data_IF_468239241151
#
_entry.id   IF_468239241151
#
_cell.length_a   1.000
_cell.length_b   1.000
_cell.length_c   1.000
_cell.angle_alpha   90.00
_cell.angle_beta   90.00
_cell.angle_gamma   90.00
#
_symmetry.space_group_name_H-M   'P 1'
#
loop_
_entity.id
_entity.type
_entity.pdbx_description
1 polymer ?
#
# COMPACT_ATOMS: atom_id res chain seq x y z
N UNK A 1 4.06 14.27 16.50
CA UNK A 1 4.00 15.18 15.16
C UNK A 1 4.84 14.36 14.38
N UNK A 2 3.70 13.45 13.17
CA UNK A 2 4.15 12.52 12.37
C UNK A 2 4.84 13.29 11.51
N UNK A 3 5.98 12.21 11.02
CA UNK A 3 7.17 12.56 9.55
C UNK A 3 6.25 13.05 8.68
N UNK A 4 6.03 13.86 7.72
CA UNK A 4 5.43 15.21 7.29
C UNK A 4 5.05 13.65 5.92
N UNK A 5 3.58 14.39 5.57
CA UNK A 5 3.22 14.22 4.87
C UNK A 5 3.02 13.09 3.44
N UNK A 6 3.58 14.27 3.20
CA UNK A 6 4.52 14.32 1.57
C UNK A 6 5.53 12.76 1.28
N UNK A 7 6.08 12.47 2.34
CA UNK A 7 6.69 11.13 2.71
C UNK A 7 5.97 9.75 2.31
N UNK A 8 4.68 9.98 3.02
CA UNK A 8 4.38 8.82 2.94
C UNK A 8 3.50 8.55 1.79
N UNK A 9 3.42 9.66 0.51
CA UNK A 9 2.86 9.20 -0.89
C UNK A 9 4.47 9.09 -1.86
N UNK A 10 4.88 8.43 -1.88
CA UNK A 10 5.86 8.65 -3.12
C UNK A 10 5.45 8.76 -4.52
N UNK A 11 4.67 8.25 -4.81
CA UNK A 11 3.44 8.21 -6.00
C UNK A 11 3.49 9.65 -6.78
N UNK A 12 3.77 10.96 -5.45
CA UNK A 12 3.66 12.20 -5.72
C UNK A 12 4.78 12.76 -6.62
N UNK A 13 5.93 12.07 -6.54
CA UNK A 13 7.14 12.52 -7.04
C UNK A 13 8.06 11.67 -7.95
N UNK A 14 8.66 12.33 -8.48
CA UNK A 14 9.42 11.50 -10.34
C UNK A 14 10.52 10.68 -9.55
N UNK A 15 10.20 9.17 -10.28
CA UNK A 15 11.35 8.23 -9.68
C UNK A 15 12.95 8.51 -9.39
N UNK A 16 13.20 9.83 -9.94
CA UNK A 16 15.20 9.39 -9.73
C UNK A 16 14.55 10.24 -8.45
N UNK A 17 13.87 11.08 -7.80
CA UNK A 17 13.93 11.71 -6.39
C UNK A 17 13.95 10.73 -4.72
N UNK A 18 12.67 9.86 -5.70
CA UNK A 18 12.24 8.96 -4.60
C UNK A 18 13.08 7.94 -4.82
N UNK A 19 14.24 7.45 -5.53
CA UNK A 19 15.27 6.83 -5.41
C UNK A 19 16.58 7.54 -4.45
N UNK A 20 16.78 8.68 -4.48
CA UNK A 20 17.27 9.53 -3.69
C UNK A 20 16.88 9.40 -1.93
N UNK A 21 15.87 9.57 -2.21
CA UNK A 21 15.00 9.59 -0.64
C UNK A 21 15.16 7.72 -0.18
N UNK A 22 14.77 6.93 -1.27
CA UNK A 22 15.15 5.40 -0.34
C UNK A 22 16.53 5.32 -0.13
N UNK A 23 17.63 5.74 -1.09
CA UNK A 23 18.77 5.16 -0.56
C UNK A 23 19.51 6.43 1.05
N UNK A 24 18.63 7.81 1.10
CA UNK A 24 18.73 8.41 2.43
C UNK A 24 18.13 7.73 3.81
N UNK A 25 17.22 7.28 2.94
CA UNK A 25 15.81 6.26 4.58
C UNK A 25 16.66 5.51 4.67
N UNK A 26 17.43 4.55 4.04
CA UNK A 26 18.32 3.02 3.95
C UNK A 26 19.50 3.50 4.75
N UNK A 27 20.15 4.32 4.23
CA UNK A 27 21.46 5.20 5.20
C UNK A 27 20.46 5.61 6.63
N UNK A 28 19.71 6.18 6.97
CA UNK A 28 19.18 6.38 8.11
C UNK A 28 19.16 4.75 9.02
N UNK A 29 18.38 4.12 8.26
CA UNK A 29 18.59 2.90 9.35
C UNK A 29 19.48 1.57 9.32
N UNK A 30 20.57 2.12 9.09
CA UNK A 30 21.76 1.63 8.77
C UNK A 30 22.73 1.65 10.09
N UNK A 31 22.63 3.43 10.21
CA UNK A 31 23.05 4.20 11.41
C UNK A 31 22.98 3.23 12.77
N UNK A 32 24.02 3.14 13.01
CA UNK A 32 23.91 2.51 14.88
C UNK A 32 23.70 3.21 15.45
N UNK A 33 23.25 4.31 15.48
CA UNK A 33 22.64 5.44 16.40
C UNK A 33 21.38 5.84 17.49
N UNK A 34 20.72 5.91 18.79
CA UNK A 34 19.81 5.61 19.07
C UNK A 34 18.44 6.11 18.30
N UNK A 35 17.90 5.12 17.67
CA UNK A 35 16.69 5.87 17.31
C UNK A 35 15.79 4.96 18.14
N UNK A 36 14.43 6.26 18.07
CA UNK A 36 13.36 5.71 19.14
C UNK A 36 12.82 4.37 18.15
N UNK A 37 11.78 3.87 18.78
CA UNK A 37 11.82 2.15 18.14
C UNK A 37 10.33 3.02 17.26
N UNK A 38 9.44 3.88 17.60
CA UNK A 38 8.20 4.73 16.83
C UNK A 38 8.78 5.21 15.49
N UNK A 39 9.81 6.15 15.58
CA UNK A 39 10.32 6.93 14.90
C UNK A 39 11.00 5.93 13.40
N UNK A 40 11.91 4.69 14.09
CA UNK A 40 12.72 3.54 13.39
C UNK A 40 11.35 3.07 12.43
N UNK A 41 10.09 2.97 13.27
CA UNK A 41 9.46 2.21 12.32
C UNK A 41 8.60 2.95 11.29
N UNK A 42 8.40 4.30 11.19
CA UNK A 42 7.83 5.29 10.42
C UNK A 42 9.13 5.63 9.30
N UNK A 43 10.19 5.20 9.39
CA UNK A 43 11.71 5.68 8.76
C UNK A 43 11.32 4.13 7.84
N UNK A 44 11.32 2.97 8.60
CA UNK A 44 10.85 1.96 7.89
C UNK A 44 10.16 1.50 6.93
N UNK A 45 9.09 2.67 7.47
CA UNK A 45 7.77 2.22 6.45
C UNK A 45 7.99 3.42 5.14
N UNK A 46 8.68 4.81 5.13
CA UNK A 46 8.83 5.59 4.45
C UNK A 46 9.79 4.48 3.26
N UNK A 47 10.63 3.90 3.88
CA UNK A 47 11.99 3.24 2.96
C UNK A 47 10.93 2.26 2.45
N UNK A 48 10.32 1.23 2.87
CA UNK A 48 9.73 0.63 2.11
C UNK A 48 9.17 0.55 0.57
N UNK A 49 8.17 1.62 1.35
CA UNK A 49 7.23 2.09 0.13
C UNK A 49 7.95 3.07 -0.51
N UNK A 50 8.90 3.71 -0.69
CA UNK A 50 9.88 4.14 -1.43
C UNK A 50 10.49 3.24 -2.32
N UNK A 51 11.46 2.13 -1.91
CA UNK A 51 12.68 1.55 -2.68
C UNK A 51 11.05 0.77 -3.54
N UNK A 52 10.12 -0.02 -3.13
CA UNK A 52 9.20 -0.33 -4.08
C UNK A 52 8.42 0.23 -5.17
N UNK A 53 8.05 1.79 -4.85
CA UNK A 53 7.68 2.50 -5.84
C UNK A 53 8.91 2.94 -6.91
N UNK A 54 10.23 2.95 -6.51
CA UNK A 54 11.37 2.88 -7.46
C UNK A 54 11.19 1.57 -8.02
N UNK A 55 11.48 0.50 -7.82
CA UNK A 55 11.31 -0.41 -8.28
C UNK A 55 9.99 -0.95 -9.57
N UNK A 56 8.60 -0.38 -9.16
CA UNK A 56 7.44 -0.43 -10.29
C UNK A 56 8.11 0.86 -11.06
N UNK A 57 8.55 1.90 -11.21
CA UNK A 57 8.45 3.43 -12.05
C UNK A 57 10.25 2.79 -13.25
N UNK A 58 10.82 2.92 -12.20
CA UNK A 58 11.88 2.73 -12.79
C UNK A 58 12.78 1.69 -13.16
N UNK A 59 12.34 -0.18 -12.47
CA UNK A 59 12.35 -1.11 -12.90
C UNK A 59 13.91 -1.27 -12.20
N UNK A 60 14.07 -0.30 -11.23
CA UNK A 60 15.58 -0.71 -9.99
C UNK A 60 14.96 -1.24 -8.69
N UNK A 61 15.43 -2.94 -9.07
CA UNK A 61 15.20 -3.34 -7.56
C UNK A 61 16.49 -3.81 -6.88
N UNK A 62 17.14 -2.50 -6.50
CA UNK A 62 18.28 -2.78 -5.32
C UNK A 62 17.94 -2.53 -4.37
N UNK A 63 16.74 -2.03 -3.91
CA UNK A 63 16.59 -1.71 -2.48
C UNK A 63 15.26 -2.90 -2.34
N UNK A 64 14.61 -4.39 -3.49
CA UNK A 64 14.09 -4.99 -2.87
C UNK A 64 14.31 -5.77 -1.78
N UNK A 65 15.48 -6.47 -1.93
CA UNK A 65 15.93 -7.34 -0.84
C UNK A 65 15.09 -7.14 0.55
N UNK A 66 15.89 -5.65 0.85
CA UNK A 66 15.91 -5.12 1.87
C UNK A 66 14.20 -5.18 2.43
N UNK A 67 13.49 -4.97 1.73
CA UNK A 67 12.08 -4.71 1.78
C UNK A 67 11.30 -6.46 1.95
N UNK A 68 12.12 -6.69 1.34
CA UNK A 68 11.34 -8.23 1.72
C UNK A 68 12.01 -9.03 2.68
N UNK A 69 13.16 -8.72 3.26
CA UNK A 69 13.56 -8.95 5.25
C UNK A 69 12.77 -8.35 5.81
N UNK A 70 12.67 -7.20 5.70
CA UNK A 70 12.47 -6.08 6.81
C UNK A 70 10.74 -6.40 7.07
N UNK A 71 10.09 -6.61 5.71
CA UNK A 71 8.61 -7.23 6.03
C UNK A 71 8.43 -8.72 6.71
N UNK A 72 9.65 -9.71 6.32
CA UNK A 72 9.22 -10.65 6.75
C UNK A 72 9.02 -10.81 8.14
N UNK A 73 10.41 -9.86 8.90
CA UNK A 73 10.68 -9.73 9.99
C UNK A 73 9.14 -9.35 10.68
N UNK A 74 8.14 -8.31 10.18
CA UNK A 74 6.89 -8.24 10.64
C UNK A 74 6.49 -9.39 10.87
N UNK A 75 5.99 -10.21 9.54
CA UNK A 75 5.04 -11.26 9.37
C UNK A 75 5.45 -12.16 10.69
N UNK A 76 6.89 -12.61 10.89
CA UNK A 76 6.37 -13.40 12.48
C UNK A 76 5.48 -13.66 13.30
N UNK A 77 5.29 -14.84 13.14
CA UNK A 77 3.73 -15.05 14.26
C UNK A 77 4.01 -14.19 15.67
N UNK A 78 5.16 -13.96 16.19
CA UNK A 78 5.16 -13.27 17.58
C UNK A 78 4.63 -11.49 17.08
N UNK A 79 5.18 -10.88 15.88
CA UNK A 79 5.67 -9.61 15.60
C UNK A 79 3.68 -9.34 14.85
N UNK A 80 3.19 -10.23 14.26
CA UNK A 80 1.99 -10.25 13.96
C UNK A 80 0.74 -10.11 14.68
N UNK A 81 1.00 -10.98 16.24
CA UNK A 81 0.26 -10.70 17.26
C UNK A 81 0.26 -9.45 17.99
N UNK A 82 2.05 -8.83 17.88
CA UNK A 82 1.77 -7.64 18.63
C UNK A 82 1.52 -6.21 17.76
N UNK A 83 1.56 -6.72 16.48
CA UNK A 83 1.15 -5.15 15.85
C UNK A 83 0.49 -5.30 14.23
N UNK A 84 -0.84 -5.95 14.08
CA UNK A 84 -1.93 -6.50 13.35
C UNK A 84 -1.48 -5.29 12.35
N UNK A 85 -1.72 -4.34 12.69
CA UNK A 85 -1.24 -3.07 11.83
C UNK A 85 -0.44 -2.90 10.57
N UNK A 86 0.72 -3.13 11.47
CA UNK A 86 2.05 -3.30 10.96
C UNK A 86 2.44 -4.08 10.54
N UNK A 87 1.52 -5.47 10.69
CA UNK A 87 1.48 -6.42 9.74
C UNK A 87 0.79 -6.47 8.80
N UNK A 88 0.14 -5.93 8.47
CA UNK A 88 -1.04 -5.51 7.22
C UNK A 88 -0.27 -4.64 6.46
N UNK A 89 0.43 -3.55 6.65
CA UNK A 89 1.35 -2.83 5.84
C UNK A 89 2.28 -3.75 5.38
N UNK A 90 3.01 -4.74 6.15
CA UNK A 90 4.50 -5.80 5.55
C UNK A 90 3.44 -6.35 4.32
N UNK A 91 2.11 -6.97 4.96
CA UNK A 91 1.85 -7.95 3.44
C UNK A 91 1.62 -7.21 2.40
N UNK A 92 1.55 -5.32 2.51
CA UNK A 92 1.18 -5.19 1.33
C UNK A 92 2.49 -4.76 0.28
N UNK A 93 3.84 -4.36 1.75
CA UNK A 93 5.51 -4.13 0.94
C UNK A 93 6.09 -5.16 0.11
N UNK A 94 5.51 -6.31 1.08
CA UNK A 94 6.19 -7.80 0.15
C UNK A 94 5.54 -7.96 -0.77
N UNK A 95 3.97 -7.96 -1.15
CA UNK A 95 3.58 -8.41 -2.20
C UNK A 95 3.99 -7.74 -2.95
N UNK A 96 3.31 -6.47 -3.42
CA UNK A 96 4.10 -4.94 -4.18
C UNK A 96 5.44 -5.66 -4.58
N UNK A 97 6.89 -5.87 -3.36
CA UNK A 97 8.27 -6.26 -3.97
C UNK A 97 8.28 -7.34 -4.76
N UNK A 98 7.35 -8.48 -4.52
CA UNK A 98 7.26 -9.77 -5.20
C UNK A 98 6.95 -9.30 -5.99
N UNK A 99 5.94 -9.12 -6.72
CA UNK A 99 5.70 -8.64 -7.70
C UNK A 99 6.57 -7.80 -8.58
N UNK A 100 6.82 -6.59 -8.67
CA UNK A 100 7.99 -6.12 -8.99
C UNK A 100 8.58 -6.35 -8.97
N UNK A 101 9.60 -7.77 -8.65
CA UNK A 101 10.98 -8.64 -9.08
C UNK A 101 10.47 -10.20 -9.89
N UNK A 102 9.40 -10.21 -9.93
CA UNK A 102 8.43 -10.81 -10.94
C UNK A 102 8.53 -10.30 -12.44
N UNK A 103 7.75 -9.27 -12.71
CA UNK A 103 7.98 -8.71 -13.75
C UNK A 103 9.58 -8.84 -14.58
N UNK A 104 9.69 -8.62 -14.12
CA UNK A 104 11.23 -8.70 -14.81
C UNK A 104 12.25 -9.34 -14.93
N UNK A 105 11.52 -10.98 -14.88
CA UNK A 105 11.99 -11.88 -15.53
C UNK A 105 10.93 -13.28 -15.63
N UNK A 106 9.51 -12.90 -15.04
CA UNK A 106 8.12 -13.73 -14.94
C UNK A 106 8.46 -15.01 -13.95
N UNK A 107 8.68 -14.88 -12.86
CA UNK A 107 8.72 -15.44 -11.98
C UNK A 107 7.40 -15.73 -11.12
N UNK A 108 6.83 -17.26 -11.68
CA UNK A 108 4.99 -17.82 -10.94
C UNK A 108 5.26 -17.78 -9.44
N UNK A 109 6.53 -18.23 -9.34
CA UNK A 109 6.73 -18.12 -7.84
C UNK A 109 6.12 -17.39 -6.74
N UNK A 110 7.07 -16.12 -7.12
CA UNK A 110 7.11 -15.09 -6.51
C UNK A 110 5.87 -14.20 -6.95
N UNK A 111 5.18 -14.35 -8.22
CA UNK A 111 3.85 -13.83 -8.20
C UNK A 111 2.41 -14.35 -7.27
N UNK A 112 2.69 -16.24 -7.37
CA UNK A 112 1.57 -16.56 -6.47
C UNK A 112 1.80 -16.43 -4.90
N UNK A 113 3.19 -15.74 -4.66
CA UNK A 113 3.81 -15.35 -3.03
C UNK A 113 3.10 -13.89 -3.09
N UNK A 114 3.26 -13.35 -4.15
CA UNK A 114 2.63 -12.08 -3.79
C UNK A 114 0.96 -11.70 -3.63
N UNK A 115 0.57 -12.66 -4.49
CA UNK A 115 -0.81 -13.34 -4.37
C UNK A 115 -1.65 -13.04 -3.06
N UNK A 116 -0.59 -14.44 -2.24
CA UNK A 116 -0.72 -14.95 -0.79
C UNK A 116 -1.05 -13.55 0.01
N UNK A 117 -0.20 -12.63 -0.38
CA UNK A 117 0.29 -11.69 0.88
C UNK A 117 -1.09 -10.22 0.35
N UNK A 118 -1.49 -10.00 -0.92
CA UNK A 118 -2.05 -8.92 -1.08
C UNK A 118 -3.45 -9.44 -1.01
N UNK A 119 -3.88 -10.88 -1.12
CA UNK A 119 -5.43 -11.58 -1.06
C UNK A 119 -5.42 -10.83 0.75
N UNK A 120 -4.95 -11.31 1.22
CA UNK A 120 -5.20 -11.03 2.73
C UNK A 120 -5.13 -9.07 3.15
N UNK A 121 -4.70 -8.51 2.61
CA UNK A 121 -4.34 -7.46 2.31
C UNK A 121 -6.33 -6.48 1.90
N UNK A 122 -6.68 -6.90 0.46
CA UNK A 122 -7.91 -7.05 0.08
C UNK A 122 -8.44 -7.28 1.28
N UNK A 123 -8.88 -8.14 1.70
CA UNK A 123 -9.83 -8.75 2.69
C UNK A 123 -9.80 -8.17 3.54
N UNK A 124 -8.63 -7.39 4.88
CA UNK A 124 -8.84 -6.83 5.63
C UNK A 124 -9.48 -5.24 5.33
N UNK A 125 -9.17 -5.02 4.31
CA UNK A 125 -9.65 -3.58 3.56
C UNK A 125 -10.68 -3.30 3.75
N UNK A 126 -11.48 -4.38 3.23
CA UNK A 126 -13.12 -4.66 2.98
C UNK A 126 -13.85 -4.59 3.91
N UNK A 127 -13.20 -5.11 4.75
CA UNK A 127 -13.92 -5.20 6.51
C UNK A 127 -13.38 -3.55 7.18
N UNK A 128 -12.77 -2.82 6.39
CA UNK A 128 -12.45 -1.57 7.22
C UNK A 128 -13.59 -0.41 7.01
N UNK A 129 -13.65 0.00 8.19
CA UNK A 129 -15.52 1.09 8.34
C UNK A 129 -15.54 2.37 7.54
N UNK A 130 -13.92 2.82 7.53
CA UNK A 130 -14.26 3.68 6.55
C UNK A 130 -14.47 3.68 5.07
N UNK A 131 -14.15 2.74 4.47
CA UNK A 131 -14.49 1.78 3.15
C UNK A 131 -15.81 1.25 2.97
N UNK A 132 -16.21 0.92 4.35
CA UNK A 132 -17.86 -0.17 4.58
C UNK A 132 -18.03 1.47 4.22
N UNK A 133 -18.45 2.36 4.93
CA UNK A 133 -18.76 3.73 4.78
C UNK A 133 -19.14 4.31 3.42
N UNK A 134 -18.51 4.73 3.00
CA UNK A 134 -17.72 5.20 1.76
C UNK A 134 -18.54 4.25 0.52
N UNK A 135 -18.44 2.79 0.63
CA UNK A 135 -19.24 2.39 0.07
C UNK A 135 -20.72 2.43 -0.10
N UNK A 136 -21.04 2.53 1.51
CA UNK A 136 -22.94 2.59 1.86
C UNK A 136 -23.27 3.83 1.35
N UNK A 137 -22.80 5.10 1.24
CA UNK A 137 -22.42 6.21 0.88
C UNK A 137 -22.77 5.98 -1.03
N UNK A 138 -21.61 5.85 -1.24
CA UNK A 138 -22.10 5.24 -3.31
C UNK A 138 -23.40 4.99 -2.93
N UNK A 139 -23.83 3.65 -2.99
CA UNK A 139 -25.20 2.80 -3.11
C UNK A 139 -26.00 3.48 -2.60
N UNK A 140 -25.84 4.78 -1.90
CA UNK A 140 -27.32 5.63 -1.48
C UNK A 140 -27.02 6.35 -2.79
N UNK A 141 -26.36 6.98 -3.03
CA UNK A 141 -25.94 8.31 -3.83
C UNK A 141 -26.60 7.43 -5.33
N UNK A 142 -26.09 6.40 -5.79
CA UNK A 142 -26.61 5.59 -6.86
C UNK A 142 -27.91 5.65 -6.91
N UNK A 143 -28.67 4.88 -5.95
CA UNK A 143 -30.16 4.91 -5.91
C UNK A 143 -30.73 6.11 -6.02
N UNK A 144 -30.31 7.16 -5.37
CA UNK A 144 -30.79 8.21 -5.36
C UNK A 144 -30.87 9.11 -6.73
N UNK A 145 -29.64 8.70 -7.94
CA UNK A 145 -29.41 9.29 -9.12
C UNK A 145 -30.61 8.30 -9.99
N UNK A 146 -30.84 6.80 -9.86
CA UNK A 146 -32.03 6.46 -10.21
C UNK A 146 -33.04 6.75 -10.10
N UNK A 147 -33.08 6.79 -9.33
CA UNK A 147 -35.13 7.74 -8.78
C UNK A 147 -35.05 8.43 -9.68
N UNK A 148 -34.22 9.61 -9.73
CA UNK A 148 -34.19 11.00 -10.16
C UNK A 148 -34.26 10.49 -12.48
N UNK A 149 -33.55 9.82 -12.38
CA UNK A 149 -33.77 9.16 -14.35
C UNK A 149 -34.90 8.57 -14.03
N UNK A 150 -35.21 7.78 -13.33
CA UNK A 150 -36.65 7.16 -13.35
C UNK A 150 -37.59 8.33 -13.53
N UNK A 151 -38.19 8.70 -12.65
CA UNK A 151 -39.10 9.99 -12.45
C UNK A 151 -38.91 10.64 -13.82
N UNK A 152 -37.27 11.17 -14.56
CA UNK A 152 -37.62 11.92 -15.72
C UNK A 152 -38.01 11.21 -16.88
N UNK A 153 -37.94 9.76 -16.71
CA UNK A 153 -38.27 9.18 -17.84
C UNK A 153 -39.92 8.68 -17.70
N UNK A 154 -40.44 8.77 -16.76
CA UNK A 154 -41.71 8.24 -16.28
C UNK A 154 -42.50 10.13 -16.66
N UNK A 155 -41.84 10.87 -16.58
CA UNK A 155 -42.51 12.62 -16.89
C UNK A 155 -42.42 12.78 -18.25
N UNK A 156 -41.37 12.05 -19.49
CA UNK A 156 -41.28 12.30 -20.94
C UNK A 156 -42.17 11.07 -21.02
N UNK A 157 -42.36 9.71 -20.97
CA UNK A 157 -43.62 8.86 -21.24
C UNK A 157 -44.74 9.25 -21.23
N UNK A 158 -45.53 9.93 -19.81
CA UNK A 158 -46.77 9.51 -19.41
C UNK A 158 -46.72 10.84 -18.97
N UNK A 159 -46.44 11.96 -19.07
CA UNK A 159 -46.58 13.31 -18.85
C UNK A 159 -47.31 14.33 -20.09
N UNK A 160 -48.29 13.61 -20.34
CA UNK A 160 -49.66 14.44 -20.82
C UNK A 160 -50.64 12.94 -20.80
#
# INVERSE_FOLDING_TARGET
>A
RELQPALARPQTFRPEKIKVLAEELGSVLDHDGPIPDGVRGEIEAAYCASAVHVAEEAGDLEGLDRVIALSRTHLAEGAVKANPQRALQARMDIGRALLARAAKKFDTALVQEAISHLSLVVEALRTDPTIMRAQSASDAMFKAQSMLENRKRFAINFGT
#
